data_IF_100455534583
#
_entry.id   IF_100455534583
#
_cell.length_a   1.000
_cell.length_b   1.000
_cell.length_c   1.000
_cell.angle_alpha   90.00
_cell.angle_beta   90.00
_cell.angle_gamma   90.00
#
_symmetry.space_group_name_H-M   'P 1'
#
loop_
_entity.id
_entity.type
_entity.pdbx_description
1 polymer ?
#
# COMPACT_ATOMS: atom_id res chain seq x y z
N UNK A 1 -5.77 45.71 30.56
CA UNK A 1 -5.24 46.82 29.23
C UNK A 1 -5.35 45.59 28.02
N UNK A 2 -6.94 46.24 27.20
CA UNK A 2 -6.75 45.23 25.83
C UNK A 2 -5.96 46.17 24.98
N UNK A 3 -4.94 45.17 24.19
CA UNK A 3 -4.19 46.09 23.34
C UNK A 3 -5.41 45.94 21.95
N UNK A 4 -6.02 46.68 21.67
CA UNK A 4 -6.85 46.65 20.20
C UNK A 4 -5.78 46.82 19.63
N UNK A 5 -5.44 45.62 18.59
CA UNK A 5 -4.50 45.61 17.92
C UNK A 5 -5.02 46.40 16.56
N UNK A 6 -4.26 47.44 15.93
CA UNK A 6 -4.61 48.64 15.16
C UNK A 6 -4.30 48.46 13.51
N UNK A 7 -5.30 47.72 13.23
CA UNK A 7 -5.28 46.76 12.14
C UNK A 7 -4.81 47.73 10.77
N UNK A 8 -5.26 48.89 10.69
CA UNK A 8 -5.44 49.93 9.92
C UNK A 8 -4.05 50.54 9.99
N UNK A 9 -3.15 50.88 11.24
CA UNK A 9 -1.98 51.04 11.69
C UNK A 9 -0.71 49.83 10.47
N UNK A 10 -1.08 49.06 10.95
CA UNK A 10 -0.37 47.81 10.14
C UNK A 10 -0.44 47.52 9.13
N UNK A 11 -1.67 47.32 8.34
CA UNK A 11 -1.89 47.87 6.73
C UNK A 11 -0.94 48.79 6.25
N UNK A 12 -0.71 49.96 7.09
CA UNK A 12 -0.47 51.45 6.47
C UNK A 12 1.15 50.99 6.29
N UNK A 13 1.30 50.43 7.45
CA UNK A 13 2.90 50.22 7.49
C UNK A 13 3.44 49.35 6.31
N UNK A 14 2.80 48.02 6.12
CA UNK A 14 2.89 46.94 5.28
C UNK A 14 3.33 47.54 3.80
N UNK A 15 1.97 48.84 3.41
CA UNK A 15 1.60 49.34 2.37
C UNK A 15 3.23 50.19 2.16
N UNK A 16 3.53 50.93 3.15
CA UNK A 16 4.79 51.70 2.80
C UNK A 16 5.95 51.39 2.74
N UNK A 17 6.27 49.83 3.24
CA UNK A 17 7.40 48.88 2.97
C UNK A 17 7.01 47.84 1.73
N UNK A 18 6.37 48.25 1.01
CA UNK A 18 5.70 47.03 -0.48
C UNK A 18 6.70 45.72 -0.94
N UNK A 19 7.83 46.17 -1.15
CA UNK A 19 9.58 44.96 -1.39
C UNK A 19 9.74 44.10 -0.20
N UNK A 20 9.64 44.99 0.92
CA UNK A 20 10.36 44.23 2.27
C UNK A 20 8.93 43.44 2.39
N UNK A 21 7.75 43.78 2.77
CA UNK A 21 6.77 43.07 3.10
C UNK A 21 6.56 41.78 1.95
N UNK A 22 6.63 41.87 0.35
CA UNK A 22 6.69 41.39 -0.77
C UNK A 22 7.34 39.75 -0.62
N UNK A 23 8.94 40.23 -0.56
CA UNK A 23 9.78 39.30 0.32
C UNK A 23 9.63 38.38 1.01
N UNK A 24 8.94 39.09 2.11
CA UNK A 24 8.76 38.24 3.51
C UNK A 24 7.93 36.98 3.28
N UNK A 25 6.29 37.83 2.85
CA UNK A 25 5.41 37.07 2.66
C UNK A 25 5.23 35.87 1.64
N UNK A 26 6.33 36.18 0.63
CA UNK A 26 6.85 35.12 -0.18
C UNK A 26 7.80 34.24 0.15
N UNK A 27 9.03 34.62 0.89
CA UNK A 27 9.64 33.44 1.79
C UNK A 27 8.69 32.52 2.48
N UNK A 28 7.67 33.35 3.40
CA UNK A 28 6.83 32.56 4.47
C UNK A 28 5.70 31.57 3.71
N UNK A 29 5.35 31.69 2.69
CA UNK A 29 4.57 31.30 2.11
C UNK A 29 5.51 30.12 1.05
N UNK A 30 6.23 30.20 0.93
CA UNK A 30 7.29 29.58 0.04
C UNK A 30 7.68 27.97 1.12
N UNK A 31 7.95 28.57 3.04
CA UNK A 31 8.34 27.99 3.66
C UNK A 31 6.80 27.03 4.38
N UNK A 32 5.82 27.59 4.54
CA UNK A 32 4.82 27.03 4.34
C UNK A 32 4.06 26.34 3.34
N UNK A 33 4.42 25.91 2.55
CA UNK A 33 4.14 25.42 1.30
C UNK A 33 4.84 23.85 1.59
N UNK A 34 5.91 23.84 1.81
CA UNK A 34 6.85 22.95 1.99
C UNK A 34 6.34 22.21 3.16
N UNK A 35 6.23 22.79 4.23
CA UNK A 35 5.64 22.34 5.99
C UNK A 35 4.42 21.36 5.68
N UNK A 36 3.65 22.28 4.79
CA UNK A 36 2.37 21.34 4.60
C UNK A 36 2.47 20.15 3.62
N UNK A 37 3.46 20.02 2.49
CA UNK A 37 3.42 19.29 1.66
C UNK A 37 3.89 17.77 2.59
N UNK A 38 4.96 17.87 3.61
CA UNK A 38 5.35 17.16 4.23
C UNK A 38 4.72 16.76 5.28
N UNK A 39 3.90 17.51 5.97
CA UNK A 39 2.79 17.02 6.58
C UNK A 39 1.42 15.99 6.22
N UNK A 40 1.26 16.29 4.78
CA UNK A 40 0.35 15.72 4.12
C UNK A 40 0.83 14.38 3.52
N UNK A 41 2.24 14.33 3.17
CA UNK A 41 3.15 13.21 3.02
C UNK A 41 3.08 12.39 4.21
N UNK A 42 3.73 12.67 5.49
CA UNK A 42 3.38 11.76 6.33
C UNK A 42 2.26 11.53 7.10
N UNK A 43 1.20 11.95 6.88
CA UNK A 43 -0.22 11.64 7.30
C UNK A 43 -0.61 10.59 6.41
N UNK A 44 -0.54 10.97 5.13
CA UNK A 44 -0.67 9.77 3.88
C UNK A 44 -0.30 8.42 4.28
N UNK A 45 1.51 8.69 4.53
CA UNK A 45 1.91 7.60 4.83
C UNK A 45 1.90 6.61 5.99
N UNK A 46 1.25 7.36 7.48
CA UNK A 46 0.75 7.05 8.65
C UNK A 46 -0.25 6.45 8.13
N UNK A 47 -1.57 6.65 7.33
CA UNK A 47 -2.54 6.06 6.90
C UNK A 47 -2.20 5.18 6.43
N UNK A 48 -1.80 4.76 5.49
CA UNK A 48 -1.43 3.86 4.55
C UNK A 48 -1.93 2.29 4.89
N UNK A 49 -1.71 1.43 5.86
CA UNK A 49 -1.83 0.21 6.49
C UNK A 49 -3.44 0.75 7.31
N UNK A 50 -3.77 1.65 7.63
CA UNK A 50 -5.11 1.62 8.80
C UNK A 50 -6.30 0.97 8.47
N UNK A 51 -6.73 0.70 7.00
CA UNK A 51 -7.34 -0.28 6.80
C UNK A 51 -7.74 -1.78 6.63
N UNK A 52 -7.03 -2.12 7.22
CA UNK A 52 -6.57 -3.46 7.67
C UNK A 52 -7.05 -3.74 9.02
N UNK A 53 -7.97 -4.41 9.74
CA UNK A 53 -8.96 -4.80 10.53
C UNK A 53 -7.99 -5.05 11.59
N UNK A 54 -6.70 -6.01 11.43
CA UNK A 54 -5.75 -6.95 12.19
C UNK A 54 -4.13 -5.50 12.23
N UNK A 55 -4.63 -4.33 11.18
CA UNK A 55 -3.40 -3.86 10.84
C UNK A 55 -2.16 -3.49 12.27
N UNK A 56 -2.61 -3.06 13.34
CA UNK A 56 -2.02 -2.93 14.76
C UNK A 56 -1.34 -4.30 15.53
N UNK A 57 -1.78 -5.53 14.89
CA UNK A 57 -1.42 -6.91 15.20
C UNK A 57 -0.17 -7.86 14.10
N UNK A 58 -0.23 -7.22 12.94
CA UNK A 58 0.44 -7.39 11.77
C UNK A 58 1.85 -6.74 12.00
N UNK A 59 2.90 -7.76 12.41
CA UNK A 59 4.20 -7.54 11.86
C UNK A 59 5.31 -7.85 10.87
N UNK A 60 6.15 -7.62 10.46
CA UNK A 60 7.25 -8.12 9.52
C UNK A 60 7.87 -8.53 9.98
N UNK A 61 8.20 -10.07 10.06
CA UNK A 61 9.60 -10.16 10.21
C UNK A 61 10.80 -10.06 9.60
N UNK A 62 11.63 -9.70 10.01
CA UNK A 62 13.04 -8.88 9.48
C UNK A 62 14.54 -9.83 9.83
N UNK A 63 15.19 -9.55 9.25
CA UNK A 63 16.43 -10.13 9.05
C UNK A 63 17.67 -9.07 9.07
N UNK A 64 18.44 -8.90 9.62
CA UNK A 64 19.51 -8.08 9.55
C UNK A 64 19.52 -6.79 8.67
N UNK A 65 18.26 -5.86 8.55
CA UNK A 65 17.93 -4.83 8.07
C UNK A 65 16.91 -5.62 6.08
N UNK A 66 17.19 -6.63 6.42
CA UNK A 66 16.53 -7.34 4.78
C UNK A 66 15.13 -7.85 5.62
N UNK A 67 14.14 -7.96 4.46
CA UNK A 67 12.63 -8.20 4.43
C UNK A 67 12.94 -9.71 3.59
N UNK A 68 13.76 -10.58 4.01
CA UNK A 68 14.30 -11.81 3.22
C UNK A 68 14.53 -12.64 4.42
N UNK A 69 13.65 -13.56 4.84
CA UNK A 69 13.70 -14.68 5.67
C UNK A 69 13.88 -16.33 4.83
N UNK A 70 13.83 -17.41 5.95
CA UNK A 70 13.80 -18.18 5.21
C UNK A 70 12.56 -18.97 5.42
N UNK A 71 11.95 -19.45 4.06
CA UNK A 71 10.64 -19.94 4.27
C UNK A 71 10.01 -20.75 5.26
N UNK A 72 10.69 -21.28 6.00
CA UNK A 72 10.45 -21.99 7.57
C UNK A 72 10.16 -20.90 7.94
N UNK A 73 10.67 -20.49 8.41
CA UNK A 73 11.06 -19.51 9.33
C UNK A 73 9.41 -19.20 10.38
N UNK A 74 8.13 -18.67 9.80
CA UNK A 74 7.10 -18.46 10.08
C UNK A 74 6.23 -19.44 11.00
N UNK A 75 6.89 -20.34 10.34
CA UNK A 75 6.01 -21.89 11.03
C UNK A 75 6.75 -22.24 12.40
N UNK A 76 8.33 -21.99 12.65
CA UNK A 76 9.22 -22.39 13.18
C UNK A 76 8.79 -21.57 14.53
N UNK A 77 8.57 -20.20 13.92
CA UNK A 77 8.31 -18.95 14.92
C UNK A 77 6.99 -19.12 15.76
N UNK A 78 5.58 -19.55 15.04
CA UNK A 78 4.25 -19.63 15.18
C UNK A 78 4.29 -21.37 16.63
N UNK A 79 5.67 -22.07 15.85
CA UNK A 79 5.51 -23.35 16.86
C UNK A 79 5.99 -23.05 18.21
N UNK A 80 7.11 -21.96 18.40
CA UNK A 80 7.89 -21.85 19.83
C UNK A 80 6.69 -20.50 20.41
N UNK A 81 5.92 -19.86 20.05
CA UNK A 81 5.41 -18.58 20.36
C UNK A 81 4.11 -18.53 20.27
N UNK A 82 3.73 -19.18 21.45
CA UNK A 82 2.58 -19.54 21.35
C UNK A 82 1.43 -18.22 20.95
N UNK A 83 2.17 -16.62 21.11
CA UNK A 83 1.53 -15.25 21.10
C UNK A 83 1.20 -15.15 19.29
N UNK A 84 2.33 -15.78 18.74
CA UNK A 84 2.28 -15.67 17.03
C UNK A 84 0.33 -16.45 16.51
N UNK A 85 -0.59 -15.90 16.46
CA UNK A 85 -1.46 -16.57 15.69
C UNK A 85 -1.39 -17.12 14.85
N UNK A 86 -1.02 -16.42 14.09
CA UNK A 86 -1.12 -16.73 12.13
C UNK A 86 0.55 -16.64 11.67
N UNK A 87 1.47 -16.91 10.83
CA UNK A 87 1.40 -16.50 9.44
C UNK A 87 1.77 -16.10 8.66
N UNK A 88 1.89 -15.36 7.57
CA UNK A 88 1.70 -15.14 5.93
C UNK A 88 3.26 -15.29 4.96
N UNK A 89 3.45 -16.16 4.66
CA UNK A 89 4.51 -16.11 3.51
C UNK A 89 4.40 -15.02 2.08
N UNK A 90 5.20 -14.15 1.83
CA UNK A 90 4.83 -13.60 0.80
C UNK A 90 6.29 -13.74 -0.29
N UNK A 91 5.88 -13.77 -1.21
CA UNK A 91 7.18 -13.96 -1.91
C UNK A 91 7.13 -13.54 -3.32
N UNK A 92 7.96 -12.55 -3.90
CA UNK A 92 8.14 -11.78 -5.43
C UNK A 92 8.31 -12.93 -5.99
N UNK A 93 7.65 -12.70 -6.95
CA UNK A 93 8.50 -13.76 -8.50
C UNK A 93 8.09 -13.55 -9.99
N UNK A 94 8.96 -13.65 -10.66
CA UNK A 94 8.62 -13.06 -11.79
C UNK A 94 8.33 -14.75 -13.15
N UNK A 95 7.16 -14.93 -12.85
CA UNK A 95 6.37 -16.00 -13.79
C UNK A 95 5.91 -15.42 -15.31
N UNK A 96 6.23 -17.24 -16.30
CA UNK A 96 5.61 -16.64 -17.56
C UNK A 96 3.86 -17.42 -17.36
N UNK A 97 3.35 -16.25 -17.82
CA UNK A 97 1.81 -16.47 -18.18
C UNK A 97 1.62 -16.97 -19.74
N UNK A 98 0.55 -18.05 -20.11
CA UNK A 98 0.40 -18.23 -21.25
C UNK A 98 -1.06 -17.92 -21.22
N UNK A 99 -1.40 -16.86 -22.57
CA UNK A 99 -2.68 -16.42 -22.51
C UNK A 99 -2.84 -17.05 -24.08
N UNK A 100 -3.73 -17.83 -24.42
CA UNK A 100 -3.81 -18.59 -25.83
C UNK A 100 -2.36 -19.00 -26.30
N UNK A 101 -1.79 -18.62 -27.43
CA UNK A 101 -0.67 -18.93 -28.03
C UNK A 101 0.50 -17.90 -27.44
N UNK A 102 0.18 -16.75 -27.00
CA UNK A 102 0.93 -15.63 -26.44
C UNK A 102 1.68 -15.59 -25.08
N UNK A 103 2.93 -15.87 -24.93
CA UNK A 103 3.46 -16.36 -23.58
C UNK A 103 3.91 -14.20 -23.37
N UNK A 104 3.70 -14.06 -22.10
CA UNK A 104 4.12 -12.40 -21.52
C UNK A 104 5.09 -13.28 -19.86
N UNK A 105 5.43 -12.38 -19.64
CA UNK A 105 6.30 -11.94 -18.30
C UNK A 105 5.34 -11.50 -17.13
N UNK A 106 5.24 -11.54 -15.75
CA UNK A 106 4.56 -10.78 -15.06
C UNK A 106 5.60 -11.45 -13.52
N UNK A 107 5.18 -10.32 -13.02
CA UNK A 107 5.54 -10.00 -11.56
C UNK A 107 4.39 -10.63 -10.29
N UNK A 108 4.58 -11.75 -10.09
CA UNK A 108 3.16 -12.34 -9.03
C UNK A 108 3.98 -12.18 -7.74
N UNK A 109 3.01 -11.80 -6.65
CA UNK A 109 3.06 -12.36 -5.34
C UNK A 109 3.05 -13.86 -5.09
N UNK A 110 3.42 -14.50 -4.34
CA UNK A 110 3.17 -15.93 -4.20
C UNK A 110 2.97 -15.84 -2.81
N UNK A 111 1.57 -15.94 -2.34
CA UNK A 111 1.11 -15.91 -1.15
C UNK A 111 0.55 -17.65 -0.21
N UNK A 112 0.53 -17.66 0.40
CA UNK A 112 -0.20 -18.88 1.48
C UNK A 112 -1.84 -18.21 1.45
N UNK A 113 -2.35 -19.13 2.10
CA UNK A 113 -3.90 -19.28 2.31
C UNK A 113 -4.48 -18.33 3.32
N UNK A 114 -3.35 -17.97 4.42
CA UNK A 114 -3.69 -17.33 5.56
C UNK A 114 -3.46 -15.76 4.70
N UNK A 115 -3.14 -15.40 3.68
CA UNK A 115 -2.69 -13.80 3.39
C UNK A 115 -4.86 -13.15 3.48
N UNK A 116 -5.63 -13.31 2.75
CA UNK A 116 -6.79 -12.82 3.40
C UNK A 116 -7.12 -12.99 4.86
N UNK A 117 -7.06 -13.82 5.43
CA UNK A 117 -7.34 -13.78 6.92
C UNK A 117 -6.36 -12.80 7.80
N UNK A 118 -5.10 -12.51 7.23
CA UNK A 118 -4.16 -11.52 7.49
C UNK A 118 -4.67 -10.03 7.84
N UNK A 119 -4.92 -9.90 6.16
CA UNK A 119 -5.04 -8.50 5.60
C UNK A 119 -6.09 -9.14 4.79
N UNK A 120 -6.85 -7.41 5.14
CA UNK A 120 -8.27 -7.35 4.54
C UNK A 120 -8.22 -6.33 3.59
N UNK A 121 -8.30 -7.27 2.57
CA UNK A 121 -8.35 -6.97 0.79
C UNK A 121 -9.77 -7.39 0.08
N UNK A 122 -10.67 -6.40 -0.55
CA UNK A 122 -11.83 -6.63 -0.59
C UNK A 122 -11.44 -7.17 -2.38
N UNK A 123 -12.60 -8.02 -2.65
CA UNK A 123 -12.18 -8.93 -3.81
C UNK A 123 -13.42 -8.52 -4.40
N UNK A 124 -13.51 -7.97 -6.04
CA UNK A 124 -14.59 -7.48 -6.56
C UNK A 124 -15.31 -8.99 -7.00
N UNK A 125 -14.71 -9.86 -6.93
CA UNK A 125 -15.61 -11.43 -6.98
C UNK A 125 -14.43 -12.53 -6.58
N UNK A 126 -15.27 -13.53 -6.69
CA UNK A 126 -14.91 -14.68 -5.83
C UNK A 126 -15.41 -14.62 -3.50
N UNK A 127 -14.50 -15.68 -3.56
CA UNK A 127 -14.43 -15.48 -1.93
C UNK A 127 -13.54 -15.75 -1.17
N UNK A 128 -12.93 -15.03 -0.51
CA UNK A 128 -11.71 -14.63 -0.01
C UNK A 128 -11.67 -16.28 0.98
N UNK A 129 -12.14 -16.73 1.33
CA UNK A 129 -11.94 -17.76 2.17
C UNK A 129 -11.61 -19.16 1.44
N UNK A 130 -11.98 -18.90 0.23
CA UNK A 130 -11.52 -20.14 -0.94
C UNK A 130 -10.60 -19.94 -2.18
N UNK A 131 -10.42 -18.88 -2.39
CA UNK A 131 -9.75 -18.12 -3.95
C UNK A 131 -8.38 -18.22 -3.48
N UNK A 132 -7.92 -19.13 -2.17
CA UNK A 132 -6.63 -19.54 -2.16
C UNK A 132 -6.23 -20.85 -1.93
N UNK A 133 -7.45 -21.58 -1.43
CA UNK A 133 -7.66 -22.85 -1.16
C UNK A 133 -6.87 -23.92 -1.79
N UNK A 134 -6.39 -23.63 -2.89
CA UNK A 134 -5.93 -24.74 -4.23
C UNK A 134 -4.67 -24.05 -4.73
N UNK A 135 -3.74 -24.78 -4.74
CA UNK A 135 -2.28 -24.17 -5.47
C UNK A 135 -2.56 -23.80 -6.78
N UNK A 136 -3.54 -23.71 -7.43
CA UNK A 136 -3.86 -22.95 -8.77
C UNK A 136 -4.46 -21.77 -8.87
N UNK A 137 -5.01 -21.28 -7.57
CA UNK A 137 -5.58 -20.44 -7.21
C UNK A 137 -5.03 -19.14 -7.52
N UNK A 138 -5.65 -18.22 -8.27
CA UNK A 138 -4.94 -17.09 -8.79
C UNK A 138 -5.79 -15.43 -9.10
N UNK A 139 -5.10 -14.59 -8.00
CA UNK A 139 -5.82 -13.72 -8.42
C UNK A 139 -5.36 -12.23 -9.04
N UNK A 140 -6.58 -11.45 -9.64
CA UNK A 140 -5.51 -10.66 -10.61
C UNK A 140 -6.22 -9.38 -10.44
N UNK A 141 -5.55 -7.93 -10.27
CA UNK A 141 -6.23 -6.93 -10.50
C UNK A 141 -7.48 -6.58 -11.57
N UNK A 142 -8.59 -5.50 -11.03
CA UNK A 142 -9.69 -5.50 -12.56
C UNK A 142 -8.84 -5.13 -13.68
N UNK A 143 -8.04 -4.13 -13.22
CA UNK A 143 -7.15 -3.31 -14.59
C UNK A 143 -6.51 -4.41 -14.93
N UNK A 144 -5.58 -5.57 -14.82
CA UNK A 144 -5.30 -6.17 -15.39
C UNK A 144 -6.43 -7.05 -16.35
N UNK A 145 -7.19 -8.00 -15.18
CA UNK A 145 -7.83 -8.65 -16.17
C UNK A 145 -8.76 -7.98 -17.26
N UNK A 146 -9.37 -6.35 -17.31
CA UNK A 146 -9.64 -5.76 -18.29
C UNK A 146 -8.58 -5.81 -19.31
N UNK A 147 -7.24 -5.68 -19.22
CA UNK A 147 -5.84 -5.52 -20.73
C UNK A 147 -5.99 -6.83 -21.12
N UNK A 148 -5.67 -7.98 -20.10
CA UNK A 148 -6.10 -9.56 -20.71
C UNK A 148 -7.32 -10.22 -21.86
N UNK A 149 -8.92 -9.97 -21.16
CA UNK A 149 -9.82 -10.83 -21.03
C UNK A 149 -10.70 -9.14 -21.39
N UNK A 150 -10.47 -8.18 -21.72
CA UNK A 150 -11.63 -7.21 -22.24
C UNK A 150 -12.80 -6.80 -21.19
N UNK A 151 -13.66 -7.26 -22.15
CA UNK A 151 -14.97 -7.11 -21.05
C UNK A 151 -15.55 -8.56 -20.75
N UNK A 152 -14.75 -9.82 -21.36
CA UNK A 152 -15.22 -11.19 -20.63
C UNK A 152 -14.79 -11.55 -19.17
N UNK A 153 -15.83 -12.16 -18.85
CA UNK A 153 -15.40 -12.54 -17.27
C UNK A 153 -14.44 -13.76 -17.30
N UNK A 154 -13.34 -13.26 -16.09
CA UNK A 154 -12.03 -14.09 -15.96
C UNK A 154 -12.10 -14.92 -15.50
N UNK A 155 -13.60 -15.14 -14.47
CA UNK A 155 -13.96 -16.13 -13.86
C UNK A 155 -14.45 -17.35 -14.62
N UNK A 156 -14.83 -17.24 -15.84
CA UNK A 156 -15.54 -18.49 -17.02
C UNK A 156 -13.82 -18.80 -17.80
N UNK A 157 -13.16 -18.22 -17.93
CA UNK A 157 -11.64 -18.53 -19.40
C UNK A 157 -10.79 -19.61 -18.73
N UNK A 158 -10.95 -20.27 -17.60
CA UNK A 158 -10.41 -21.72 -17.16
C UNK A 158 -9.24 -21.41 -16.63
N UNK A 159 -8.19 -22.72 -16.14
CA UNK A 159 -7.06 -22.62 -15.01
C UNK A 159 -5.83 -21.85 -16.17
N UNK A 160 -5.83 -21.53 -15.54
CA UNK A 160 -4.06 -20.78 -14.85
C UNK A 160 -3.06 -21.65 -15.23
N UNK A 161 -2.08 -22.50 -15.84
CA UNK A 161 -1.31 -23.69 -15.39
C UNK A 161 -0.26 -22.65 -15.31
N UNK A 162 0.83 -22.29 -13.76
CA UNK A 162 1.80 -22.70 -14.21
C UNK A 162 2.80 -23.43 -14.31
N UNK A 163 3.45 -23.57 -15.16
CA UNK A 163 4.66 -24.47 -14.93
C UNK A 163 5.90 -23.65 -14.58
N UNK A 164 6.74 -24.74 -13.90
CA UNK A 164 7.83 -24.38 -13.56
C UNK A 164 8.93 -24.44 -14.29
#
# INVERSE_FOLDING_TARGET
>A
MKHAFNLKFFLRFLNRHRLYTAINVFGFSVSLMFVILIAAYVAKELSADRHHVNGDRIYRFEHQDFAYSAYAAGRVLQDRFPEIESYCVVSYENKTLRIGEEYMQVAVDCVDSSFFHMFTIELEQGDPRHVLATRDGVIISSKFAKTLFGEESPMEIGRASCRE
#
